data_IF_615090223939
#
_entry.id   IF_615090223939
#
_cell.length_a   1.000
_cell.length_b   1.000
_cell.length_c   1.000
_cell.angle_alpha   90.00
_cell.angle_beta   90.00
_cell.angle_gamma   90.00
#
_symmetry.space_group_name_H-M   'P 1'
#
loop_
_entity.id
_entity.type
_entity.pdbx_description
1 polymer ?
#
# COMPACT_ATOMS: atom_id res chain seq x y z
N UNK A 1 14.52 -54.58 -29.10
CA UNK A 1 14.12 -53.07 -29.37
C UNK A 1 12.96 -53.09 -28.49
N UNK A 2 12.96 -52.79 -27.29
CA UNK A 2 12.50 -52.55 -26.10
C UNK A 2 11.41 -51.36 -26.47
N UNK A 3 10.26 -51.21 -26.05
CA UNK A 3 9.66 -49.71 -27.13
C UNK A 3 9.05 -49.13 -25.01
N UNK A 4 9.36 -48.54 -24.55
CA UNK A 4 9.27 -47.99 -23.44
C UNK A 4 7.55 -47.44 -23.80
N UNK A 5 6.85 -47.63 -22.97
CA UNK A 5 5.46 -46.79 -22.66
C UNK A 5 5.57 -45.57 -22.23
N UNK A 6 5.16 -44.72 -22.57
CA UNK A 6 5.27 -43.36 -21.87
C UNK A 6 4.15 -43.58 -21.09
N UNK A 7 4.70 -42.87 -19.13
CA UNK A 7 3.82 -42.50 -18.57
C UNK A 7 3.40 -41.20 -18.70
N UNK A 8 1.79 -41.66 -18.73
CA UNK A 8 0.99 -39.98 -18.38
C UNK A 8 1.37 -39.43 -17.05
N UNK A 9 1.49 -38.38 -16.93
CA UNK A 9 2.18 -37.69 -15.84
C UNK A 9 1.13 -37.10 -15.71
N UNK A 10 -0.36 -36.43 -16.95
CA UNK A 10 -1.40 -36.26 -15.77
C UNK A 10 -2.23 -36.31 -15.22
N UNK A 11 -2.69 -35.31 -13.54
CA UNK A 11 -2.58 -35.47 -12.47
C UNK A 11 -4.77 -35.58 -12.98
N UNK A 12 -5.76 -36.05 -12.70
CA UNK A 12 -6.92 -35.45 -13.27
C UNK A 12 -7.46 -34.32 -12.47
N UNK A 13 -7.79 -33.21 -13.35
CA UNK A 13 -8.41 -32.10 -12.93
C UNK A 13 -9.64 -31.46 -13.63
N UNK A 14 -10.39 -31.32 -12.72
CA UNK A 14 -11.61 -30.72 -12.83
C UNK A 14 -11.93 -29.85 -13.80
N UNK A 15 -10.78 -28.51 -14.43
CA UNK A 15 -10.46 -27.47 -15.03
C UNK A 15 -9.76 -27.86 -16.26
N UNK A 16 -10.60 -28.50 -17.44
CA UNK A 16 -9.71 -28.12 -19.25
C UNK A 16 -9.76 -27.17 -19.51
N UNK A 17 -8.16 -26.69 -19.95
CA UNK A 17 -8.29 -25.71 -20.35
C UNK A 17 -7.81 -25.61 -21.81
N UNK A 18 -8.23 -25.53 -22.30
CA UNK A 18 -7.90 -25.29 -24.43
C UNK A 18 -7.13 -23.82 -24.11
N UNK A 19 -5.92 -24.55 -24.78
CA UNK A 19 -4.84 -23.48 -25.46
C UNK A 19 -4.72 -23.67 -26.81
N UNK A 20 -5.06 -22.67 -27.60
CA UNK A 20 -4.37 -23.06 -29.46
C UNK A 20 -3.20 -23.27 -29.71
N UNK A 21 -2.82 -23.96 -28.41
CA UNK A 21 -1.29 -24.73 -28.73
C UNK A 21 -1.13 -26.17 -28.32
N UNK A 22 -0.87 -27.26 -29.05
CA UNK A 22 -1.14 -28.61 -29.21
C UNK A 22 -0.88 -29.19 -27.72
N UNK A 23 -0.86 -28.20 -26.62
CA UNK A 23 -0.31 -28.70 -25.23
C UNK A 23 -1.80 -28.28 -24.30
N UNK A 24 -2.79 -28.99 -24.19
CA UNK A 24 -3.96 -29.30 -23.47
C UNK A 24 -3.14 -29.27 -22.14
N UNK A 25 -3.32 -28.81 -21.12
CA UNK A 25 -2.67 -28.62 -19.53
C UNK A 25 -1.76 -28.28 -19.68
N UNK A 26 -0.83 -27.28 -19.79
CA UNK A 26 -0.16 -26.83 -19.58
C UNK A 26 0.13 -26.31 -17.85
N UNK A 27 0.46 -26.87 -16.94
CA UNK A 27 0.88 -26.78 -15.69
C UNK A 27 1.06 -25.45 -15.39
N UNK A 28 1.76 -24.35 -16.05
CA UNK A 28 2.34 -23.12 -15.71
C UNK A 28 0.86 -21.98 -16.02
N UNK A 29 -0.07 -22.53 -16.83
CA UNK A 29 -1.42 -21.79 -17.14
C UNK A 29 -2.72 -21.60 -16.00
N UNK A 30 -2.62 -23.75 -15.97
CA UNK A 30 -3.34 -24.15 -14.71
C UNK A 30 -3.17 -23.52 -13.52
N UNK A 31 -1.49 -23.20 -13.13
CA UNK A 31 -1.24 -22.60 -12.22
C UNK A 31 -1.34 -20.76 -12.17
N UNK A 32 -1.10 -20.29 -13.29
CA UNK A 32 -1.52 -19.16 -13.83
C UNK A 32 -2.84 -18.51 -13.20
N UNK A 33 -4.02 -19.23 -13.72
CA UNK A 33 -5.67 -19.63 -13.14
C UNK A 33 -5.85 -19.59 -12.25
N UNK A 34 -5.23 -20.34 -11.16
CA UNK A 34 -5.18 -20.64 -9.80
C UNK A 34 -4.72 -19.77 -9.18
N UNK A 35 -3.73 -18.50 -9.70
CA UNK A 35 -2.86 -17.46 -8.88
C UNK A 35 -4.08 -16.50 -8.80
N UNK A 36 -4.83 -16.52 -10.45
CA UNK A 36 -5.55 -15.19 -10.50
C UNK A 36 -7.33 -15.24 -9.84
N UNK A 37 -7.36 -17.23 -9.31
CA UNK A 37 -8.75 -17.21 -8.24
C UNK A 37 -8.50 -16.67 -7.07
N UNK A 38 -7.38 -16.48 -6.33
CA UNK A 38 -7.06 -16.46 -5.23
C UNK A 38 -7.34 -15.25 -4.59
N UNK A 39 -7.90 -15.43 -3.49
CA UNK A 39 -8.44 -14.05 -3.13
C UNK A 39 -7.22 -13.63 -2.00
N UNK A 40 -7.49 -12.28 -1.24
CA UNK A 40 -6.88 -12.19 0.11
C UNK A 40 -6.51 -12.80 1.14
N UNK A 41 -8.06 -12.94 1.25
CA UNK A 41 -8.02 -13.79 2.70
C UNK A 41 -7.66 -15.39 2.83
N UNK A 42 -7.88 -16.48 1.58
CA UNK A 42 -7.48 -17.58 1.71
C UNK A 42 -5.82 -17.04 1.38
N UNK A 43 -4.98 -16.58 0.67
CA UNK A 43 -3.56 -15.88 0.76
C UNK A 43 -3.09 -15.74 2.34
N UNK A 44 -3.78 -15.03 3.11
CA UNK A 44 -3.20 -14.31 4.22
C UNK A 44 -3.45 -15.82 5.01
N UNK A 45 -4.56 -16.70 5.23
CA UNK A 45 -5.04 -17.88 5.68
C UNK A 45 -3.85 -18.83 5.68
N UNK A 46 -3.73 -19.11 4.21
CA UNK A 46 -2.88 -20.14 4.13
C UNK A 46 -1.24 -19.77 4.28
N UNK A 47 -1.33 -18.82 4.35
CA UNK A 47 0.43 -18.30 4.71
C UNK A 47 1.36 -18.57 3.01
N UNK A 48 0.94 -17.76 2.17
CA UNK A 48 1.03 -17.85 0.82
C UNK A 48 2.01 -16.80 0.58
N UNK A 49 3.14 -16.94 0.32
CA UNK A 49 4.61 -16.14 0.20
C UNK A 49 4.43 -14.73 0.02
N UNK A 50 3.33 -14.51 -0.99
CA UNK A 50 3.23 -12.88 -1.63
C UNK A 50 2.25 -12.32 0.04
N UNK A 51 1.81 -13.06 0.25
CA UNK A 51 1.09 -12.54 1.78
C UNK A 51 1.30 -12.56 3.10
N UNK A 52 2.49 -13.64 3.02
CA UNK A 52 3.15 -13.86 3.90
C UNK A 52 3.78 -12.70 5.18
N UNK A 53 3.91 -11.46 4.53
CA UNK A 53 4.64 -10.54 5.15
C UNK A 53 6.01 -10.68 6.29
N UNK A 54 6.54 -11.45 5.80
CA UNK A 54 7.74 -12.01 6.96
C UNK A 54 8.90 -11.26 6.53
N UNK A 55 9.61 -10.79 7.72
CA UNK A 55 11.41 -10.58 7.66
C UNK A 55 12.37 -11.36 6.13
N UNK A 56 11.77 -12.79 6.59
CA UNK A 56 12.57 -14.11 5.61
C UNK A 56 12.34 -14.32 4.57
N UNK A 57 11.17 -13.32 3.99
CA UNK A 57 10.84 -13.28 2.13
C UNK A 57 11.84 -11.84 1.67
N UNK A 58 12.24 -10.76 2.86
CA UNK A 58 12.44 -9.77 1.84
C UNK A 58 14.38 -10.29 1.51
N UNK A 59 14.91 -11.53 1.86
CA UNK A 59 15.98 -11.91 1.42
C UNK A 59 16.54 -12.71 0.16
N UNK A 60 14.96 -12.77 -0.51
CA UNK A 60 15.10 -13.61 -2.11
C UNK A 60 15.89 -13.23 -2.80
N UNK A 61 17.44 -13.67 -3.00
CA UNK A 61 17.64 -13.14 -4.58
C UNK A 61 17.37 -12.16 -5.95
N UNK A 62 17.83 -11.27 -5.68
CA UNK A 62 18.21 -10.83 -7.57
C UNK A 62 18.35 -11.91 -8.39
N UNK A 63 17.20 -11.72 -9.47
CA UNK A 63 17.18 -12.82 -10.53
C UNK A 63 15.75 -13.54 -10.74
N UNK A 64 14.88 -13.90 -9.41
CA UNK A 64 13.45 -14.69 -10.38
C UNK A 64 11.94 -13.79 -9.30
N UNK A 65 11.67 -12.94 -10.32
CA UNK A 65 11.12 -11.86 -10.17
C UNK A 65 10.00 -12.12 -8.79
N UNK A 66 10.44 -11.60 -7.48
CA UNK A 66 9.88 -11.60 -6.35
C UNK A 66 8.96 -9.90 -6.91
N UNK A 67 8.01 -9.84 -6.95
CA UNK A 67 7.04 -8.45 -7.18
C UNK A 67 6.81 -8.17 -5.21
N UNK A 68 8.02 -7.69 -5.22
CA UNK A 68 8.36 -6.81 -3.50
C UNK A 68 7.13 -5.72 -3.08
N UNK A 69 6.33 -6.42 -2.20
CA UNK A 69 5.79 -5.57 -1.44
C UNK A 69 6.93 -4.65 -1.08
N UNK A 70 6.87 -3.26 -1.65
CA UNK A 70 8.00 -2.53 -0.70
C UNK A 70 7.08 -1.52 0.36
N UNK A 71 7.83 -2.33 1.58
CA UNK A 71 6.67 -1.52 2.51
C UNK A 71 7.00 0.48 2.59
N UNK A 72 5.68 1.34 3.31
CA UNK A 72 5.97 2.50 3.46
C UNK A 72 7.38 3.07 4.08
N UNK A 73 8.10 2.18 5.16
CA UNK A 73 8.86 2.71 5.88
C UNK A 73 10.21 1.84 4.83
N UNK A 74 10.31 1.01 4.19
CA UNK A 74 11.34 1.29 3.08
C UNK A 74 11.78 2.46 2.59
N UNK A 75 10.92 2.90 1.77
CA UNK A 75 10.64 3.95 0.91
C UNK A 75 10.79 5.38 1.78
N UNK A 76 10.42 5.48 2.88
CA UNK A 76 11.07 6.96 3.99
C UNK A 76 11.89 6.95 4.07
N UNK A 77 12.75 5.59 4.58
CA UNK A 77 14.08 5.00 5.60
C UNK A 77 15.13 5.34 4.09
N UNK A 78 14.90 5.10 3.31
CA UNK A 78 16.13 5.71 2.00
C UNK A 78 16.76 4.16 2.04
N UNK A 79 17.72 3.95 1.19
CA UNK A 79 18.38 3.23 0.04
C UNK A 79 19.28 2.16 0.98
N UNK A 80 19.66 2.64 2.19
CA UNK A 80 20.52 1.81 3.17
C UNK A 80 20.59 0.37 3.65
N UNK A 81 20.96 -0.44 3.96
CA UNK A 81 20.94 -2.51 3.14
C UNK A 81 19.73 -2.68 4.63
N UNK A 82 19.32 -1.81 5.60
CA UNK A 82 19.00 -2.13 6.84
C UNK A 82 17.45 -1.60 6.35
N UNK A 83 17.15 -1.00 5.54
CA UNK A 83 15.51 -0.18 4.99
C UNK A 83 15.09 -1.16 3.92
N UNK A 84 15.33 -1.94 3.84
CA UNK A 84 15.07 -2.68 2.80
C UNK A 84 14.37 -4.16 3.41
N UNK A 85 15.02 -4.33 5.12
CA UNK A 85 14.83 -5.19 6.28
C UNK A 85 12.95 -4.91 6.32
N UNK A 86 12.02 -5.86 6.35
CA UNK A 86 10.63 -5.26 6.53
C UNK A 86 10.45 -5.51 8.11
N UNK A 87 9.52 -5.30 8.31
CA UNK A 87 9.45 -4.32 9.52
C UNK A 87 10.66 -3.99 10.79
N UNK A 88 12.05 -3.53 10.06
CA UNK A 88 12.55 -3.08 10.71
C UNK A 88 12.79 -1.69 11.73
N UNK A 89 12.86 -2.42 12.95
CA UNK A 89 12.88 -1.08 14.01
C UNK A 89 14.19 0.43 13.81
N UNK A 90 15.22 -0.20 13.56
CA UNK A 90 15.71 0.62 12.93
C UNK A 90 15.53 1.56 11.76
N UNK A 91 14.69 0.99 10.78
CA UNK A 91 14.77 1.58 9.40
C UNK A 91 13.14 2.67 9.49
N UNK A 92 12.26 2.14 11.08
CA UNK A 92 11.14 2.75 11.35
C UNK A 92 11.55 3.73 11.88
N UNK A 93 12.59 3.85 12.73
CA UNK A 93 13.28 5.24 13.22
C UNK A 93 13.95 6.07 12.36
N UNK A 94 14.84 5.35 11.39
CA UNK A 94 15.27 6.58 10.36
C UNK A 94 13.87 7.17 9.65
N UNK A 95 13.20 6.12 9.71
CA UNK A 95 11.96 6.55 8.26
C UNK A 95 10.70 7.97 8.84
N UNK A 96 10.59 7.77 10.43
CA UNK A 96 9.84 8.80 10.90
C UNK A 96 10.98 10.18 11.21
N UNK A 97 12.32 9.85 11.31
CA UNK A 97 13.24 11.16 11.47
C UNK A 97 13.60 11.68 10.03
N UNK A 98 13.27 10.90 8.71
CA UNK A 98 13.49 11.58 7.56
C UNK A 98 12.26 12.48 7.71
N UNK A 99 11.06 11.53 7.80
CA UNK A 99 9.84 12.75 7.79
C UNK A 99 9.35 13.53 8.37
N UNK A 100 10.10 13.71 9.60
CA UNK A 100 10.16 14.75 10.67
C UNK A 100 10.61 15.75 10.03
N UNK A 101 12.45 15.79 9.52
CA UNK A 101 13.09 16.31 9.03
C UNK A 101 13.82 16.74 7.20
N UNK A 102 12.88 15.72 6.92
CA UNK A 102 13.61 15.74 4.79
C UNK A 102 12.17 16.34 4.33
N UNK A 103 10.94 16.23 4.97
CA UNK A 103 9.80 16.55 3.97
C UNK A 103 8.87 17.38 4.45
N UNK A 104 8.55 18.82 3.82
CA UNK A 104 8.14 19.72 4.01
C UNK A 104 6.50 19.12 4.46
N UNK A 105 6.31 18.38 3.90
CA UNK A 105 4.30 17.74 3.90
C UNK A 105 4.53 16.23 3.33
N UNK A 106 3.55 15.34 4.12
CA UNK A 106 3.20 14.21 3.57
C UNK A 106 1.60 14.13 3.94
N UNK A 107 1.32 13.70 2.56
CA UNK A 107 -0.17 13.53 2.85
C UNK A 107 -1.01 12.16 3.14
N UNK A 108 -1.87 12.15 2.94
CA UNK A 108 -2.73 10.71 2.86
C UNK A 108 -3.94 11.24 2.00
N UNK A 109 -4.55 9.72 1.66
CA UNK A 109 -5.35 9.88 0.38
C UNK A 109 -6.79 9.43 1.18
N UNK A 110 -7.29 9.32 2.44
CA UNK A 110 -7.71 9.15 2.90
C UNK A 110 -8.53 10.50 3.21
N UNK A 111 -7.74 11.58 3.43
CA UNK A 111 -8.06 13.06 3.60
C UNK A 111 -7.74 14.10 2.30
N UNK A 112 -7.21 13.19 1.51
CA UNK A 112 -6.55 14.04 0.29
C UNK A 112 -7.13 15.91 -0.05
N UNK A 113 -8.30 16.59 0.19
CA UNK A 113 -8.44 17.72 0.25
C UNK A 113 -7.82 18.57 1.09
N UNK A 114 -7.31 17.67 2.83
CA UNK A 114 -6.53 18.44 3.81
C UNK A 114 -5.25 18.28 3.22
N UNK A 115 -4.77 17.49 2.69
CA UNK A 115 -3.50 17.73 2.46
C UNK A 115 -2.67 18.31 1.12
N UNK A 116 -3.90 18.31 0.11
CA UNK A 116 -4.37 19.98 -0.85
C UNK A 116 -3.37 21.25 -0.51
N UNK A 117 -5.18 21.76 1.05
CA UNK A 117 -4.56 22.40 1.88
C UNK A 117 -3.02 22.47 2.67
N UNK A 118 -3.11 21.85 3.15
CA UNK A 118 -1.10 21.89 3.60
C UNK A 118 -0.56 22.12 2.52
N UNK A 119 -0.43 21.31 1.59
CA UNK A 119 0.44 21.73 0.32
C UNK A 119 0.48 23.18 -0.20
N UNK A 120 -0.70 23.61 -0.68
CA UNK A 120 -1.04 25.01 -0.54
C UNK A 120 -0.20 26.14 0.15
N UNK A 121 -0.44 25.60 0.99
CA UNK A 121 0.29 26.72 2.43
C UNK A 121 1.46 26.29 2.51
N UNK A 122 2.20 25.18 2.37
CA UNK A 122 3.82 25.09 3.01
C UNK A 122 4.53 24.83 1.62
N UNK A 123 3.75 24.70 0.76
CA UNK A 123 4.71 24.60 -0.87
C UNK A 123 4.08 25.72 -1.97
N UNK A 124 3.66 27.20 -1.60
CA UNK A 124 2.72 27.63 -2.62
C UNK A 124 3.28 27.91 -3.94
N UNK A 125 4.57 27.75 -4.45
CA UNK A 125 4.69 28.37 -5.64
C UNK A 125 4.35 26.85 -6.71
N UNK A 126 3.95 26.15 -6.67
CA UNK A 126 4.17 24.98 -6.80
C UNK A 126 2.36 24.75 -6.54
N UNK A 127 1.83 24.66 -5.55
CA UNK A 127 0.18 24.28 -5.20
C UNK A 127 -0.58 25.50 -4.83
N UNK A 128 -0.36 26.62 -5.77
CA UNK A 128 -1.21 27.70 -5.46
C UNK A 128 -2.29 26.82 -6.60
N UNK A 129 -3.67 27.24 -5.78
CA UNK A 129 -5.26 27.16 -6.41
C UNK A 129 -5.46 25.72 -6.44
N UNK A 130 -4.73 24.78 -5.90
CA UNK A 130 -4.51 23.55 -6.17
C UNK A 130 -5.68 22.55 -6.11
N UNK A 131 -6.73 23.13 -4.92
CA UNK A 131 -7.75 23.19 -4.39
C UNK A 131 -9.04 22.90 -5.53
N UNK A 132 -9.41 24.40 -6.33
CA UNK A 132 -9.82 24.82 -7.46
C UNK A 132 -9.81 23.46 -8.44
N UNK A 133 -8.44 23.34 -8.93
CA UNK A 133 -8.32 22.06 -9.68
C UNK A 133 -8.40 20.99 -9.49
N UNK A 134 -8.50 20.24 -8.37
CA UNK A 134 -9.01 19.24 -7.67
C UNK A 134 -10.11 18.81 -7.78
N UNK A 135 -11.32 20.30 -7.66
CA UNK A 135 -12.66 19.91 -7.41
C UNK A 135 -13.21 19.69 -8.93
N UNK A 136 -12.43 20.66 -9.71
CA UNK A 136 -12.55 20.29 -11.34
C UNK A 136 -12.50 18.91 -11.59
N UNK A 137 -11.03 18.24 -11.19
CA UNK A 137 -10.47 16.93 -12.02
C UNK A 137 -11.38 15.55 -11.13
N UNK A 138 -12.18 15.83 -10.08
CA UNK A 138 -12.67 14.99 -9.23
C UNK A 138 -13.25 13.57 -9.67
N UNK A 139 -14.15 14.00 -10.18
CA UNK A 139 -15.07 13.16 -10.80
C UNK A 139 -14.52 12.09 -12.15
N UNK A 140 -13.11 12.66 -12.49
CA UNK A 140 -12.73 11.27 -13.71
C UNK A 140 -12.11 10.21 -11.74
N UNK A 141 -12.95 8.90 -12.66
CA UNK A 141 -12.33 7.74 -11.67
C UNK A 141 -11.20 7.02 -12.55
N UNK A 142 -9.93 7.56 -11.48
CA UNK A 142 -8.46 6.85 -12.36
C UNK A 142 -8.44 5.93 -11.11
N UNK A 143 -7.92 5.19 -11.33
CA UNK A 143 -7.16 4.11 -10.58
C UNK A 143 -7.99 3.51 -9.54
N UNK A 144 -9.51 2.76 -9.56
CA UNK A 144 -10.37 2.03 -9.22
C UNK A 144 -10.00 0.74 -9.44
N UNK A 145 -9.86 0.00 -7.99
CA UNK A 145 -9.72 -1.36 -8.25
C UNK A 145 -11.12 -2.05 -7.77
N UNK A 146 -11.84 -2.39 -9.34
CA UNK A 146 -13.60 -2.71 -9.23
C UNK A 146 -13.75 -4.34 -8.16
N UNK A 147 -12.45 -4.37 -7.70
CA UNK A 147 -12.44 -5.98 -6.82
C UNK A 147 -11.94 -5.41 -5.59
N UNK A 148 -12.43 -4.56 -4.93
CA UNK A 148 -12.29 -3.66 -3.77
C UNK A 148 -12.80 -4.66 -2.54
N UNK A 149 -13.02 -5.63 -2.32
CA UNK A 149 -13.86 -6.40 -1.25
C UNK A 149 -12.41 -6.09 -0.15
N UNK A 150 -13.32 -5.62 1.04
CA UNK A 150 -12.78 -5.85 2.57
C UNK A 150 -12.36 -7.06 2.91
N UNK A 151 -11.55 -7.33 3.17
CA UNK A 151 -11.04 -8.91 4.07
C UNK A 151 -11.65 -8.64 5.42
N UNK A 152 -11.92 -9.93 5.94
CA UNK A 152 -13.02 -9.96 7.64
C UNK A 152 -11.88 -9.80 8.48
N UNK A 153 -11.96 -8.78 9.40
CA UNK A 153 -11.54 -8.46 10.85
C UNK A 153 -10.28 -9.12 11.54
N UNK A 154 -10.81 -10.83 10.88
CA UNK A 154 -9.77 -11.35 11.73
C UNK A 154 -8.19 -11.69 11.01
N UNK A 155 -8.47 -11.48 9.29
CA UNK A 155 -7.42 -10.92 8.44
C UNK A 155 -6.91 -9.73 8.56
N UNK A 156 -7.53 -8.77 8.79
CA UNK A 156 -7.18 -7.28 9.00
C UNK A 156 -6.01 -7.55 10.73
N UNK A 157 -6.78 -7.98 11.10
CA UNK A 157 -5.55 -8.18 12.70
C UNK A 157 -4.51 -8.90 12.39
N UNK A 158 -4.19 -9.63 11.64
CA UNK A 158 -3.18 -10.12 11.08
C UNK A 158 -2.45 -10.12 10.22
N UNK A 159 -3.03 -8.87 9.54
CA UNK A 159 -1.84 -7.74 8.71
C UNK A 159 -1.63 -6.73 9.37
N UNK A 160 -2.19 -6.01 10.51
CA UNK A 160 -2.25 -5.16 10.98
C UNK A 160 -0.94 -5.51 12.29
N UNK A 161 -0.78 -6.77 12.86
CA UNK A 161 0.12 -7.70 13.80
C UNK A 161 1.30 -7.76 12.74
N UNK A 162 1.17 -7.67 11.80
CA UNK A 162 2.57 -8.47 10.64
C UNK A 162 3.16 -6.50 9.98
N UNK A 163 2.17 -5.64 9.80
CA UNK A 163 2.71 -4.57 9.30
C UNK A 163 2.57 -3.44 10.40
N UNK A 164 3.57 -3.85 11.98
CA UNK A 164 3.70 -2.52 12.34
C UNK A 164 4.34 -1.36 12.68
N UNK A 165 5.43 -1.29 11.45
CA UNK A 165 6.42 -0.26 11.36
C UNK A 165 5.14 0.61 10.87
N UNK A 166 4.47 -0.09 9.17
CA UNK A 166 4.13 0.62 8.18
C UNK A 166 3.12 1.15 9.07
N UNK A 167 2.40 0.80 9.80
CA UNK A 167 1.23 1.46 10.93
C UNK A 167 1.46 2.38 11.37
N UNK A 168 2.60 1.95 12.04
CA UNK A 168 3.06 3.26 13.07
C UNK A 168 3.63 4.15 12.34
N UNK A 169 4.25 4.22 11.23
CA UNK A 169 4.62 5.51 10.06
C UNK A 169 3.61 6.15 10.18
N UNK A 170 2.24 5.34 9.54
CA UNK A 170 1.31 5.91 8.78
C UNK A 170 0.46 6.73 10.09
N UNK A 171 0.14 6.28 11.07
CA UNK A 171 0.19 6.99 12.48
C UNK A 171 0.58 8.44 12.63
N UNK A 172 1.86 8.54 12.97
CA UNK A 172 2.75 9.55 12.93
C UNK A 172 2.38 10.70 11.53
N UNK A 173 2.66 10.21 10.22
CA UNK A 173 2.53 10.86 9.19
C UNK A 173 0.83 11.49 8.92
N UNK A 174 0.27 10.99 9.70
CA UNK A 174 -1.42 11.24 9.65
C UNK A 174 -1.13 12.20 10.80
N UNK A 175 -1.01 11.95 11.75
CA UNK A 175 -1.10 12.94 13.10
C UNK A 175 -0.14 14.53 12.52
N UNK A 176 0.86 14.28 11.90
CA UNK A 176 1.68 15.59 11.63
C UNK A 176 1.19 15.92 10.33
N UNK A 177 0.45 15.81 9.56
CA UNK A 177 -0.52 16.49 8.85
C UNK A 177 -1.54 17.17 9.45
N UNK A 178 -2.61 15.83 10.23
CA UNK A 178 -3.83 16.98 10.87
C UNK A 178 -3.03 18.78 12.01
N UNK A 179 -1.76 18.07 12.71
CA UNK A 179 -1.16 19.50 13.32
C UNK A 179 -0.73 20.09 12.67
N UNK A 180 -0.26 20.40 10.95
CA UNK A 180 0.06 21.20 9.96
C UNK A 180 -1.00 21.96 9.26
N UNK A 181 -2.61 20.84 9.50
CA UNK A 181 -3.96 21.26 8.58
C UNK A 181 -4.66 22.48 9.30
N UNK A 182 -3.90 22.19 11.26
CA UNK A 182 -4.70 22.97 12.24
C UNK A 182 -3.87 24.32 12.37
N UNK A 183 -2.46 24.36 12.32
CA UNK A 183 -1.35 25.69 12.29
C UNK A 183 -2.52 26.78 10.82
N UNK A 184 -2.53 26.02 10.08
CA UNK A 184 -2.69 26.79 8.64
C UNK A 184 -4.51 27.07 8.82
N UNK A 185 -5.30 26.71 9.55
CA UNK A 185 -6.59 26.97 9.27
C UNK A 185 -6.81 27.95 10.56
N UNK A 186 -7.50 29.38 10.25
CA UNK A 186 -7.70 30.47 11.01
C UNK A 186 -8.34 30.32 12.22
N UNK A 187 -7.91 30.27 13.41
CA UNK A 187 -8.66 30.23 14.59
C UNK A 187 -10.25 30.78 14.42
N UNK A 188 -11.08 30.89 14.67
CA UNK A 188 -12.38 31.84 14.56
C UNK A 188 -12.36 33.19 15.36
N UNK A 189 -12.21 33.63 14.74
CA UNK A 189 -12.47 35.18 15.33
C UNK A 189 -13.08 35.28 16.83
N UNK A 190 -13.03 34.65 18.25
CA UNK A 190 -14.24 35.31 19.09
C UNK A 190 -14.54 36.78 19.20
N UNK A 191 -15.67 36.96 18.68
CA UNK A 191 -16.27 38.31 18.66
C UNK A 191 -16.43 38.60 19.77
N UNK A 192 -15.42 39.52 20.48
CA UNK A 192 -15.61 40.10 21.68
C UNK A 192 -16.88 41.00 21.26
N UNK A 193 -18.24 40.61 21.51
CA UNK A 193 -19.19 41.32 21.44
C UNK A 193 -19.05 42.99 22.60
N UNK A 194 -18.64 43.70 21.93
CA UNK A 194 -18.51 44.98 23.25
C UNK A 194 -19.42 45.29 23.32
N UNK A 195 -20.30 45.61 25.04
CA UNK A 195 -20.91 46.07 25.23
C UNK A 195 -20.72 46.92 25.83
N UNK A 196 -21.28 47.99 24.88
CA UNK A 196 -21.86 49.27 25.00
C UNK A 196 -22.46 49.33 25.96
N UNK A 197 -22.44 49.57 27.27
CA UNK A 197 -23.47 49.94 28.53
C UNK A 197 -22.92 51.88 28.19
N UNK A 198 -24.21 52.23 27.92
CA UNK A 198 -25.00 53.68 28.37
C UNK A 198 -24.83 53.94 29.65
#
# INVERSE_FOLDING_TARGET
MVRTEGRNRTKPSRLVIYNRVDKAGSSTLQTLILRLKKNLTECVLNGDAECALSQEYSHRRSGQNPEFFQPMTAFFCGHEPFCRRFNSRPALQKALQNLELKYSVVGVLETFRKSLSVFEAFVPEYFKNIGKLYDKARDKKVNQNPNHAQPPAAVRDILARRMTSDIELYMFAKQRLHLQFKRIRPRPQRRLTGSTAV
#
